data_IF_692833740519
#
_entry.id   IF_692833740519
#
_cell.length_a   1.000
_cell.length_b   1.000
_cell.length_c   1.000
_cell.angle_alpha   90.00
_cell.angle_beta   90.00
_cell.angle_gamma   90.00
#
_symmetry.space_group_name_H-M   'P 1'
#
loop_
_entity.id
_entity.type
_entity.pdbx_description
1 polymer ?
#
# COMPACT_ATOMS: atom_id res chain seq x y z
N UNK A 1 -4.73 9.93 -24.17
CA UNK A 1 -4.17 7.83 -23.94
C UNK A 1 -5.22 7.15 -23.30
N UNK A 2 -5.54 6.84 -22.67
CA UNK A 2 -6.90 5.88 -22.52
C UNK A 2 -8.18 5.40 -23.03
N UNK A 3 -8.64 7.16 -23.40
CA UNK A 3 -9.48 7.09 -24.46
C UNK A 3 -9.24 6.29 -26.07
N UNK A 4 -8.44 6.78 -26.18
CA UNK A 4 -7.32 6.46 -27.78
C UNK A 4 -6.97 5.16 -27.59
N UNK A 5 -6.50 4.17 -26.52
CA UNK A 5 -6.21 2.73 -26.11
C UNK A 5 -7.59 2.10 -26.17
N UNK A 6 -8.53 2.55 -25.82
CA UNK A 6 -9.62 1.87 -26.34
C UNK A 6 -10.43 2.49 -26.84
N UNK A 7 -10.12 3.14 -27.90
CA UNK A 7 -10.91 3.18 -29.11
C UNK A 7 -11.94 4.19 -29.16
N UNK A 8 -12.28 4.95 -28.26
CA UNK A 8 -13.03 5.79 -28.13
C UNK A 8 -12.82 7.46 -28.64
N UNK A 9 -11.61 7.21 -28.90
CA UNK A 9 -11.07 8.50 -29.47
C UNK A 9 -9.97 7.98 -30.75
N UNK A 10 -10.32 8.47 -31.70
CA UNK A 10 -9.03 8.87 -32.60
C UNK A 10 -8.53 10.08 -32.31
N UNK A 11 -6.96 9.98 -32.48
CA UNK A 11 -5.85 11.28 -32.19
C UNK A 11 -4.69 10.47 -32.67
N UNK A 12 -4.37 11.31 -34.25
CA UNK A 12 -3.55 10.83 -35.03
C UNK A 12 -2.29 11.08 -34.23
N UNK A 13 -2.35 12.26 -33.60
CA UNK A 13 -0.97 13.01 -33.20
C UNK A 13 -0.29 11.86 -31.61
N UNK A 14 -1.18 11.13 -31.23
CA UNK A 14 -0.27 10.10 -30.58
C UNK A 14 -0.33 8.92 -30.55
N UNK A 15 0.94 8.44 -30.88
CA UNK A 15 1.48 7.43 -30.86
C UNK A 15 1.45 6.16 -29.39
N UNK A 16 0.60 5.27 -29.22
CA UNK A 16 0.65 4.58 -28.53
C UNK A 16 1.26 2.86 -28.19
N UNK A 17 1.73 2.67 -27.77
CA UNK A 17 2.83 1.12 -27.90
C UNK A 17 2.99 0.22 -27.08
N UNK A 18 2.42 -0.65 -26.68
CA UNK A 18 2.82 -1.78 -25.22
C UNK A 18 3.46 -2.70 -25.78
N UNK A 19 4.64 -3.07 -25.47
CA UNK A 19 5.66 -4.43 -25.82
C UNK A 19 5.26 -4.91 -24.72
N UNK A 20 4.89 -6.29 -25.04
CA UNK A 20 4.33 -7.11 -23.90
C UNK A 20 4.39 -8.55 -24.42
N UNK A 21 4.85 -9.48 -23.22
CA UNK A 21 4.50 -11.16 -24.50
C UNK A 21 2.92 -11.72 -24.02
N UNK A 22 2.04 -12.37 -25.10
CA UNK A 22 1.23 -12.73 -25.36
C UNK A 22 1.16 -14.05 -24.20
N UNK A 23 1.97 -14.86 -24.04
CA UNK A 23 1.71 -16.05 -23.09
C UNK A 23 2.96 -16.45 -22.59
N UNK A 24 2.56 -16.97 -21.19
CA UNK A 24 3.99 -17.35 -20.10
C UNK A 24 5.20 -18.25 -20.59
N UNK A 25 4.45 -19.03 -21.68
CA UNK A 25 5.26 -20.55 -22.37
C UNK A 25 5.97 -19.43 -23.26
N UNK A 26 6.00 -18.13 -23.89
CA UNK A 26 7.35 -17.42 -24.65
C UNK A 26 8.00 -17.14 -24.06
N UNK A 27 8.07 -17.03 -22.40
CA UNK A 27 9.43 -17.00 -21.90
C UNK A 27 10.27 -17.95 -22.78
N UNK A 28 10.03 -19.18 -22.80
CA UNK A 28 10.89 -20.02 -23.07
C UNK A 28 11.52 -20.29 -24.42
N UNK A 29 11.13 -19.20 -25.31
CA UNK A 29 11.04 -19.10 -26.75
C UNK A 29 12.02 -17.77 -26.90
N UNK A 30 13.60 -18.01 -26.94
CA UNK A 30 13.93 -16.49 -26.66
C UNK A 30 13.84 -15.96 -28.43
N UNK A 31 13.27 -16.49 -29.36
CA UNK A 31 13.19 -15.77 -30.25
C UNK A 31 12.01 -14.98 -30.45
N UNK A 32 10.67 -15.28 -29.62
CA UNK A 32 9.80 -14.34 -28.61
C UNK A 32 10.36 -13.11 -28.38
N UNK A 33 11.38 -13.53 -27.63
CA UNK A 33 11.75 -12.19 -26.68
C UNK A 33 11.51 -10.85 -26.97
N UNK A 34 11.62 -10.60 -28.28
CA UNK A 34 11.60 -9.32 -29.13
C UNK A 34 10.70 -8.40 -28.79
N UNK A 35 9.40 -9.18 -28.74
CA UNK A 35 8.04 -8.69 -28.23
C UNK A 35 7.74 -7.73 -27.41
N UNK A 36 8.80 -8.11 -26.12
CA UNK A 36 9.08 -7.45 -25.06
C UNK A 36 10.09 -6.76 -24.96
N UNK A 37 10.78 -7.23 -25.49
CA UNK A 37 12.24 -6.51 -25.71
C UNK A 37 12.81 -5.95 -26.70
N UNK A 38 12.33 -4.91 -27.67
CA UNK A 38 12.50 -4.36 -28.50
C UNK A 38 13.73 -3.70 -29.28
N UNK A 39 14.46 -3.76 -28.14
CA UNK A 39 16.41 -3.43 -28.00
C UNK A 39 17.24 -4.76 -28.55
N UNK A 40 16.40 -5.85 -28.30
CA UNK A 40 16.82 -6.90 -28.71
C UNK A 40 17.42 -7.16 -30.15
N UNK A 41 16.78 -6.10 -31.48
CA UNK A 41 17.02 -5.80 -32.81
C UNK A 41 18.27 -4.85 -32.90
N UNK A 42 18.44 -4.54 -31.91
CA UNK A 42 20.09 -3.85 -31.99
C UNK A 42 20.97 -4.50 -31.73
N UNK A 43 21.62 -5.25 -32.71
CA UNK A 43 22.93 -6.43 -32.80
C UNK A 43 23.66 -6.06 -31.70
N UNK A 44 24.17 -4.68 -31.43
CA UNK A 44 25.44 -4.44 -30.14
C UNK A 44 24.98 -4.52 -28.67
N UNK A 45 23.19 -4.89 -28.26
CA UNK A 45 22.85 -5.32 -27.41
C UNK A 45 22.23 -6.57 -27.45
N UNK A 46 22.02 -7.22 -28.47
CA UNK A 46 20.76 -8.55 -28.48
C UNK A 46 21.94 -9.73 -27.52
N UNK A 47 22.94 -9.65 -27.48
CA UNK A 47 23.92 -10.93 -27.00
C UNK A 47 24.25 -10.39 -25.45
N UNK A 48 24.45 -8.94 -24.92
CA UNK A 48 23.89 -8.55 -23.87
C UNK A 48 23.44 -9.11 -22.88
N UNK A 49 21.75 -8.47 -23.50
CA UNK A 49 20.37 -8.62 -23.12
C UNK A 49 20.07 -9.75 -23.23
N UNK A 50 20.26 -10.83 -24.29
CA UNK A 50 20.07 -12.35 -24.30
C UNK A 50 20.65 -12.96 -23.44
N UNK A 51 21.88 -12.74 -22.80
CA UNK A 51 22.88 -13.04 -21.95
C UNK A 51 21.98 -12.99 -20.45
N UNK A 52 21.69 -12.08 -20.53
CA UNK A 52 20.73 -11.42 -19.02
C UNK A 52 19.95 -12.08 -18.59
N UNK A 53 18.80 -12.23 -19.75
CA UNK A 53 17.33 -12.97 -19.31
C UNK A 53 17.55 -14.18 -19.03
N UNK A 54 18.36 -14.57 -20.08
CA UNK A 54 18.67 -16.65 -20.01
C UNK A 54 18.99 -16.61 -18.28
N UNK A 55 20.31 -15.82 -17.90
CA UNK A 55 20.72 -15.53 -16.77
C UNK A 55 19.39 -15.66 -15.44
N UNK A 56 18.54 -14.44 -15.35
CA UNK A 56 17.93 -13.77 -14.74
C UNK A 56 16.48 -15.48 -14.62
N UNK A 57 16.53 -15.99 -15.70
CA UNK A 57 15.61 -16.87 -15.65
C UNK A 57 15.78 -18.11 -15.14
N UNK A 58 17.23 -18.33 -15.40
CA UNK A 58 17.97 -19.73 -14.57
C UNK A 58 17.74 -18.96 -12.86
N UNK A 59 18.12 -18.25 -12.27
CA UNK A 59 18.02 -17.38 -11.18
C UNK A 59 16.76 -17.89 -10.25
N UNK A 60 15.53 -17.57 -11.39
CA UNK A 60 14.21 -17.09 -10.91
C UNK A 60 13.69 -19.16 -11.23
N UNK A 61 14.05 -19.88 -11.66
CA UNK A 61 13.42 -21.18 -11.49
C UNK A 61 14.18 -21.86 -10.78
N UNK A 62 15.69 -21.28 -10.14
CA UNK A 62 16.24 -21.96 -9.24
C UNK A 62 15.04 -21.37 -7.70
N UNK A 63 14.95 -20.49 -7.79
CA UNK A 63 14.60 -20.39 -6.87
C UNK A 63 12.71 -20.18 -6.64
N UNK A 64 12.28 -21.09 -7.73
CA UNK A 64 10.71 -21.37 -7.74
C UNK A 64 9.81 -19.98 -8.22
N UNK A 65 10.06 -18.80 -8.32
CA UNK A 65 9.95 -17.45 -7.86
C UNK A 65 9.83 -16.95 -9.77
N UNK A 66 9.25 -17.01 -10.58
CA UNK A 66 9.33 -16.33 -11.87
C UNK A 66 8.45 -14.71 -12.12
N UNK A 67 7.57 -14.62 -10.80
CA UNK A 67 6.97 -13.57 -11.50
C UNK A 67 7.88 -11.78 -11.61
N UNK A 68 9.03 -11.24 -10.54
CA UNK A 68 9.39 -10.65 -10.56
C UNK A 68 10.24 -10.83 -12.73
N UNK A 69 10.75 -11.65 -12.77
CA UNK A 69 11.02 -12.36 -14.22
C UNK A 69 10.23 -11.80 -15.25
N UNK A 70 9.21 -12.37 -15.54
CA UNK A 70 7.90 -12.35 -15.98
C UNK A 70 7.58 -10.78 -16.05
N UNK A 71 7.39 -10.08 -15.22
CA UNK A 71 6.86 -8.81 -14.92
C UNK A 71 7.84 -7.79 -15.69
N UNK A 72 8.99 -7.93 -15.34
CA UNK A 72 10.37 -6.86 -15.51
C UNK A 72 11.13 -6.76 -16.89
N UNK A 73 10.83 -8.26 -17.04
CA UNK A 73 11.80 -8.64 -18.43
C UNK A 73 10.78 -9.10 -19.34
N UNK A 74 9.49 -9.42 -19.23
CA UNK A 74 8.68 -9.72 -20.80
C UNK A 74 7.11 -8.92 -20.09
N UNK A 75 7.21 -7.94 -19.05
CA UNK A 75 6.15 -7.17 -19.46
C UNK A 75 4.82 -7.53 -19.46
N UNK A 76 4.47 -8.77 -18.64
CA UNK A 76 3.31 -9.42 -18.68
C UNK A 76 2.62 -9.33 -17.33
N UNK A 77 1.37 -8.71 -17.19
CA UNK A 77 0.93 -8.36 -16.24
C UNK A 77 0.36 -9.94 -15.48
N UNK A 78 0.69 -9.47 -14.15
CA UNK A 78 0.64 -10.82 -13.73
C UNK A 78 -0.41 -9.89 -12.25
N UNK A 79 -1.85 -10.91 -12.40
CA UNK A 79 -3.08 -11.07 -11.48
C UNK A 79 -2.43 -11.08 -10.25
N UNK A 80 -2.43 -10.46 -9.33
CA UNK A 80 -1.93 -10.09 -7.79
C UNK A 80 -1.80 -11.76 -7.11
N UNK A 81 -0.46 -12.50 -6.78
CA UNK A 81 -0.30 -13.54 -6.74
C UNK A 81 -0.61 -14.37 -5.91
N UNK A 82 -0.66 -15.72 -6.00
CA UNK A 82 -0.64 -16.51 -4.94
C UNK A 82 0.08 -16.62 -3.07
N UNK A 83 0.17 -15.08 -3.09
CA UNK A 83 1.26 -15.09 -1.74
C UNK A 83 0.34 -14.02 -1.33
N UNK A 84 -0.48 -13.16 -1.58
CA UNK A 84 -1.65 -12.46 -0.88
C UNK A 84 -2.12 -12.94 0.38
N UNK A 85 -1.12 -12.27 1.45
CA UNK A 85 -1.62 -12.36 2.49
C UNK A 85 -2.66 -12.75 3.31
N UNK A 86 -3.69 -11.64 2.58
CA UNK A 86 -4.97 -11.56 2.77
C UNK A 86 -5.70 -12.16 1.45
N UNK A 87 -6.59 -12.62 0.70
CA UNK A 87 -7.66 -12.43 -0.34
C UNK A 87 -8.13 -11.10 -0.26
N UNK A 88 -8.72 -10.50 -1.28
CA UNK A 88 -9.48 -9.23 -1.40
C UNK A 88 -10.72 -9.30 -1.07
N UNK A 89 -11.46 -11.02 -2.16
CA UNK A 89 -13.01 -11.29 -1.34
C UNK A 89 -13.16 -12.20 -0.14
N UNK A 90 -12.06 -12.15 0.65
CA UNK A 90 -12.07 -13.06 1.91
C UNK A 90 -12.06 -11.52 3.35
N UNK A 91 -11.45 -10.60 2.99
CA UNK A 91 -11.07 -9.24 2.98
C UNK A 91 -12.74 -8.50 2.87
N UNK A 92 -12.93 -8.44 2.10
CA UNK A 92 -14.61 -7.94 1.74
C UNK A 92 -15.58 -8.37 2.13
N UNK A 93 -15.80 -9.97 2.48
CA UNK A 93 -16.59 -10.35 3.21
C UNK A 93 -16.80 -9.69 4.85
N UNK A 94 -15.12 -9.43 5.32
CA UNK A 94 -15.26 -9.32 6.65
C UNK A 94 -16.01 -7.61 7.07
N UNK A 95 -16.32 -6.96 5.75
CA UNK A 95 -17.14 -5.69 5.93
C UNK A 95 -18.08 -5.69 6.90
N UNK A 96 -18.36 -4.84 8.18
CA UNK A 96 -19.55 -4.43 8.67
C UNK A 96 -20.13 -3.01 8.65
N UNK A 97 -21.52 -2.49 8.22
CA UNK A 97 -22.18 -1.91 8.47
C UNK A 97 -21.71 -0.53 9.30
N UNK A 98 -22.02 -1.34 10.68
CA UNK A 98 -22.44 -0.74 12.35
C UNK A 98 -21.52 -1.89 13.22
N UNK A 99 -20.86 -0.18 13.76
CA UNK A 99 -19.72 -0.58 14.66
C UNK A 99 -20.15 -1.34 15.99
N UNK A 100 -19.47 -2.19 16.50
CA UNK A 100 -19.99 -3.19 17.16
C UNK A 100 -19.69 -2.38 18.43
N UNK A 101 -20.43 -2.78 19.69
CA UNK A 101 -20.22 -2.06 20.81
C UNK A 101 -18.41 -2.05 21.67
N UNK A 102 -17.35 -1.47 21.20
CA UNK A 102 -16.33 -1.57 21.73
C UNK A 102 -15.63 -0.15 23.28
N UNK A 103 -16.70 0.38 23.29
CA UNK A 103 -16.49 1.32 24.70
C UNK A 103 -16.02 0.35 26.10
N UNK A 104 -14.99 0.63 26.49
CA UNK A 104 -13.93 0.13 27.46
C UNK A 104 -13.32 -1.19 27.09
N UNK A 105 -13.50 -1.45 26.01
CA UNK A 105 -12.45 -2.84 25.53
C UNK A 105 -11.13 -2.61 25.17
N UNK A 106 -10.31 -3.49 25.41
CA UNK A 106 -8.93 -3.33 25.20
C UNK A 106 -8.90 -3.06 23.71
N UNK A 107 -7.71 -2.60 23.61
CA UNK A 107 -7.30 -2.19 22.05
C UNK A 107 -5.81 -1.58 21.58
N UNK A 108 -5.40 -2.13 21.15
CA UNK A 108 -4.65 -2.16 20.09
C UNK A 108 -4.13 -1.38 18.95
N UNK A 109 -3.40 -0.14 18.66
CA UNK A 109 -3.49 0.53 17.93
C UNK A 109 -1.51 0.53 17.51
N UNK A 110 -1.97 1.06 15.89
CA UNK A 110 -0.67 0.62 14.69
C UNK A 110 -0.85 1.64 14.19
N UNK A 111 -0.13 2.45 14.41
CA UNK A 111 0.84 3.87 14.10
C UNK A 111 2.51 3.94 12.75
N UNK A 112 1.38 4.24 11.55
CA UNK A 112 2.43 4.65 10.55
C UNK A 112 3.05 5.54 9.96
N UNK A 113 3.97 6.08 10.21
CA UNK A 113 4.24 7.77 10.28
C UNK A 113 5.34 8.33 8.83
N UNK A 114 4.67 9.16 8.47
CA UNK A 114 4.97 9.49 7.18
C UNK A 114 5.11 11.03 7.46
N UNK A 115 5.79 12.13 6.60
CA UNK A 115 6.06 13.02 6.71
C UNK A 115 5.73 14.02 5.59
N UNK A 116 5.60 13.67 4.50
CA UNK A 116 6.22 14.75 3.13
C UNK A 116 4.80 14.17 2.28
N UNK A 117 5.14 12.80 1.72
CA UNK A 117 4.42 12.66 0.69
C UNK A 117 3.49 11.40 0.44
N UNK A 118 3.79 10.57 1.52
CA UNK A 118 2.63 9.73 1.94
C UNK A 118 2.27 9.69 2.85
N UNK A 119 1.10 8.90 3.08
CA UNK A 119 -0.16 8.85 3.94
C UNK A 119 0.46 8.61 5.33
N UNK A 120 -0.02 9.27 6.68
CA UNK A 120 0.28 8.50 8.27
C UNK A 120 -0.90 7.85 8.56
N UNK A 121 -1.16 6.63 9.29
CA UNK A 121 -2.14 6.35 9.09
C UNK A 121 -1.60 5.71 11.07
N UNK A 122 -3.02 5.61 11.67
CA UNK A 122 -3.40 5.14 12.59
C UNK A 122 -4.39 4.15 12.38
N UNK A 123 -3.99 3.15 12.97
CA UNK A 123 -5.14 2.05 12.90
C UNK A 123 -5.20 1.33 14.35
N UNK A 124 -6.71 0.60 14.26
CA UNK A 124 -6.62 0.46 15.61
C UNK A 124 -7.45 -1.28 15.71
N UNK A 125 -7.23 -2.06 16.22
CA UNK A 125 -7.75 -3.37 16.57
C UNK A 125 -8.67 -3.43 17.55
N UNK A 126 -9.64 -3.86 17.94
CA UNK A 126 -10.61 -4.26 19.30
C UNK A 126 -10.70 -5.95 19.22
N UNK A 127 -10.61 -6.55 19.97
CA UNK A 127 -10.85 -7.94 20.14
C UNK A 127 -12.21 -7.57 20.87
N UNK A 128 -13.51 -8.15 20.56
CA UNK A 128 -14.91 -8.59 21.15
C UNK A 128 -15.47 -9.84 20.96
N UNK A 129 -16.64 -10.22 21.51
CA UNK A 129 -17.96 -10.81 21.53
C UNK A 129 -18.48 -10.50 20.71
N UNK A 130 -18.46 -11.17 19.28
CA UNK A 130 -20.16 -10.85 18.71
C UNK A 130 -21.35 -11.32 19.67
N UNK A 131 -22.72 -10.99 19.15
CA UNK A 131 -23.63 -11.68 19.32
C UNK A 131 -24.20 -12.87 19.22
N UNK A 132 -23.75 -13.74 18.71
CA UNK A 132 -23.52 -15.25 18.56
C UNK A 132 -22.88 -15.79 19.40
N UNK A 133 -22.01 -14.94 20.35
CA UNK A 133 -21.04 -15.54 21.26
C UNK A 133 -19.40 -16.11 20.58
N UNK A 134 -19.14 -15.24 19.45
CA UNK A 134 -17.71 -15.97 18.90
C UNK A 134 -16.71 -14.85 18.75
N UNK A 135 -15.57 -14.88 19.58
CA UNK A 135 -14.17 -13.96 19.50
C UNK A 135 -14.09 -13.37 18.08
N UNK A 136 -14.14 -12.15 17.99
CA UNK A 136 -13.96 -11.46 16.74
C UNK A 136 -12.76 -10.61 16.63
N UNK A 137 -12.64 -9.87 15.80
CA UNK A 137 -11.86 -8.62 15.86
C UNK A 137 -12.51 -7.42 14.78
N UNK A 138 -12.21 -6.25 15.76
CA UNK A 138 -12.89 -4.79 14.55
C UNK A 138 -11.39 -4.12 14.61
N UNK A 139 -11.30 -4.31 13.31
CA UNK A 139 -10.39 -3.12 12.78
C UNK A 139 -10.50 -1.94 12.19
N UNK A 140 -10.12 -0.92 12.39
CA UNK A 140 -10.59 0.05 11.66
C UNK A 140 -9.46 1.51 11.37
N UNK A 141 -9.49 2.32 10.96
CA UNK A 141 -8.27 2.91 10.29
C UNK A 141 -8.60 4.56 10.07
N UNK A 142 -7.94 5.24 10.72
CA UNK A 142 -7.91 6.97 9.97
C UNK A 142 -6.38 7.45 9.52
N UNK A 143 -6.47 7.97 8.26
CA UNK A 143 -5.10 8.49 7.82
C UNK A 143 -5.04 9.95 8.13
N UNK A 144 -3.96 10.38 7.72
CA UNK A 144 -3.26 11.76 7.54
C UNK A 144 -2.91 12.26 6.01
N UNK A 145 -3.15 13.66 5.35
CA UNK A 145 -2.61 13.61 4.46
C UNK A 145 -1.94 14.54 3.85
N UNK A 146 -0.77 14.52 4.18
CA UNK A 146 0.24 15.83 3.83
C UNK A 146 0.12 16.04 2.20
N UNK A 147 -0.13 17.44 1.54
CA UNK A 147 0.00 18.70 0.64
C UNK A 147 1.25 19.11 -0.05
N UNK A 148 1.79 19.07 0.50
CA UNK A 148 3.12 19.09 0.15
C UNK A 148 3.29 19.91 -1.59
N UNK A 149 2.54 18.52 -2.27
CA UNK A 149 3.32 18.60 -3.58
C UNK A 149 1.26 19.49 -4.39
N UNK A 150 0.39 19.88 -3.66
CA UNK A 150 -0.84 20.03 -3.78
C UNK A 150 -1.84 19.15 -3.72
N UNK A 151 -2.79 19.18 -3.06
CA UNK A 151 -3.65 17.81 -3.31
C UNK A 151 -4.15 17.17 -4.35
N UNK A 152 -4.68 18.36 -5.23
CA UNK A 152 -5.00 17.81 -6.73
C UNK A 152 -4.26 17.19 -7.13
N UNK A 153 -2.73 17.07 -7.18
CA UNK A 153 -2.38 16.85 -7.79
C UNK A 153 -1.61 15.01 -6.99
N UNK A 154 -1.82 15.37 -5.86
CA UNK A 154 -1.90 13.56 -5.13
C UNK A 154 -3.15 13.12 -5.09
N UNK A 155 -4.23 13.45 -5.21
CA UNK A 155 -5.59 12.90 -5.42
C UNK A 155 -5.12 12.39 -7.19
N UNK A 156 -4.54 12.95 -8.14
CA UNK A 156 -4.80 12.55 -9.34
C UNK A 156 -3.67 11.50 -9.38
N UNK A 157 -2.52 11.33 -8.74
CA UNK A 157 -1.58 10.37 -8.44
C UNK A 157 -2.39 9.15 -7.77
N UNK A 158 -2.93 9.80 -6.67
CA UNK A 158 -2.88 8.55 -5.53
C UNK A 158 -4.43 7.19 -6.63
N UNK A 159 -5.32 8.13 -6.86
CA UNK A 159 -6.47 7.92 -7.44
C UNK A 159 -7.17 7.25 -6.95
N UNK A 160 -7.51 8.90 -5.43
CA UNK A 160 -8.06 8.74 -4.33
C UNK A 160 -8.87 9.97 -4.29
N UNK A 161 -10.10 9.70 -4.09
CA UNK A 161 -10.68 11.43 -3.40
C UNK A 161 -10.75 11.85 -2.29
N UNK A 162 -9.43 12.32 -1.72
CA UNK A 162 -9.01 12.63 -0.36
C UNK A 162 -10.18 13.71 0.36
N UNK A 163 -10.52 14.75 -0.66
CA UNK A 163 -11.77 15.85 0.27
C UNK A 163 -12.96 15.01 0.32
N UNK A 164 -13.52 14.16 -0.45
CA UNK A 164 -14.30 13.21 0.02
C UNK A 164 -14.34 12.46 0.96
N UNK A 165 -13.27 11.42 1.60
CA UNK A 165 -12.86 10.58 2.21
C UNK A 165 -12.39 11.76 3.37
N UNK A 166 -12.22 13.06 3.46
CA UNK A 166 -11.98 13.61 4.89
C UNK A 166 -13.42 14.38 5.50
N UNK A 167 -14.60 14.10 4.33
CA UNK A 167 -15.74 14.92 4.93
C UNK A 167 -16.60 13.67 5.45
N UNK A 168 -16.38 12.58 4.98
CA UNK A 168 -16.97 11.42 5.41
C UNK A 168 -16.39 10.81 6.78
N UNK A 169 -14.92 11.72 7.23
CA UNK A 169 -14.48 11.14 8.26
C UNK A 169 -13.25 10.08 8.25
N UNK A 170 -12.71 9.63 6.75
CA UNK A 170 -11.82 8.69 7.04
C UNK A 170 -10.71 8.87 7.13
N UNK A 171 -9.88 10.27 7.06
CA UNK A 171 -8.77 10.88 6.40
C UNK A 171 -8.76 12.47 7.04
N UNK A 172 -7.75 12.70 7.86
CA UNK A 172 -7.57 14.19 7.60
C UNK A 172 -5.98 15.21 6.68
N UNK A 173 -6.92 15.97 6.13
CA UNK A 173 -6.00 16.72 5.45
C UNK A 173 -5.33 17.55 6.02
N UNK A 174 -3.84 17.61 5.81
CA UNK A 174 -3.06 18.72 6.92
C UNK A 174 -3.50 20.11 6.54
N UNK A 175 -3.67 20.74 7.48
CA UNK A 175 -3.89 22.51 7.43
C UNK A 175 -2.86 23.66 7.19
N UNK A 176 -1.65 22.75 7.57
CA UNK A 176 -0.41 23.54 7.69
C UNK A 176 0.36 23.99 6.31
N UNK A 177 0.65 25.47 6.03
CA UNK A 177 1.02 25.93 4.93
C UNK A 177 2.41 25.55 4.27
N UNK A 178 2.93 24.72 5.13
CA UNK A 178 4.43 23.61 4.56
C UNK A 178 3.80 22.13 4.26
N UNK A 179 2.43 21.89 4.15
CA UNK A 179 1.68 20.55 3.35
C UNK A 179 2.25 19.60 4.60
N UNK A 180 3.23 19.46 5.64
CA UNK A 180 3.48 18.53 5.99
C UNK A 180 2.60 18.32 7.00
N UNK A 181 2.50 16.95 7.43
CA UNK A 181 2.04 16.30 8.43
C UNK A 181 1.93 16.71 9.64
N UNK A 182 1.12 17.15 10.03
CA UNK A 182 1.43 17.62 11.60
C UNK A 182 1.04 16.36 12.88
N UNK A 183 2.31 16.00 13.60
CA UNK A 183 2.10 14.87 14.11
C UNK A 183 1.50 15.22 15.79
N UNK A 184 1.08 16.44 15.87
CA UNK A 184 0.42 17.01 17.11
C UNK A 184 -1.24 16.59 16.56
N UNK A 185 -1.73 16.55 15.45
CA UNK A 185 -3.13 16.26 15.03
C UNK A 185 -2.92 14.93 14.73
N UNK A 186 -1.78 14.02 14.73
CA UNK A 186 -2.16 12.36 14.91
C UNK A 186 -2.08 12.38 16.09
N UNK A 187 -1.29 12.82 17.22
CA UNK A 187 -1.58 12.44 18.45
C UNK A 187 -2.85 13.08 19.61
N UNK A 188 -3.42 13.76 19.14
CA UNK A 188 -4.73 14.41 19.75
C UNK A 188 -5.59 13.00 18.92
N UNK A 189 -5.82 12.72 17.44
CA UNK A 189 -7.03 12.03 16.94
C UNK A 189 -6.24 10.68 17.78
N UNK A 190 -4.97 10.15 18.36
CA UNK A 190 -5.17 8.91 19.28
C UNK A 190 -5.73 9.46 20.65
N UNK A 191 -5.68 10.37 21.05
CA UNK A 191 -6.54 10.67 22.59
C UNK A 191 -7.50 10.91 22.82
N UNK A 192 -8.30 11.45 21.10
CA UNK A 192 -9.41 11.75 21.22
C UNK A 192 -10.12 10.33 21.19
N UNK A 193 -9.12 9.60 19.75
CA UNK A 193 -10.20 7.74 19.57
C UNK A 193 -9.87 6.78 21.25
N UNK A 194 -8.94 7.18 21.96
CA UNK A 194 -8.86 6.69 22.98
C UNK A 194 -9.73 6.93 24.41
N UNK A 195 -10.54 8.64 24.42
CA UNK A 195 -11.28 8.72 25.12
C UNK A 195 -12.65 8.64 24.67
N UNK A 196 -12.75 8.66 23.56
CA UNK A 196 -14.34 8.24 22.71
C UNK A 196 -14.93 7.51 23.06
N UNK A 197 -13.81 6.31 23.31
CA UNK A 197 -13.96 4.76 23.46
C UNK A 197 -13.85 4.32 24.60
N UNK A 198 -12.72 5.08 25.21
CA UNK A 198 -12.62 5.03 26.65
C UNK A 198 -11.50 3.53 26.70
N UNK A 199 -10.48 3.53 25.81
CA UNK A 199 -10.20 2.34 25.18
C UNK A 199 -8.60 1.87 26.67
N UNK A 200 -9.36 0.26 27.08
CA UNK A 200 -7.86 0.09 28.06
C UNK A 200 -6.86 -0.25 26.79
N UNK A 201 -5.96 0.75 26.72
CA UNK A 201 -5.05 0.43 25.42
C UNK A 201 -3.92 -0.29 26.01
N UNK A 202 -3.62 -1.43 25.40
CA UNK A 202 -2.46 -2.29 25.88
C UNK A 202 -1.32 -2.21 24.68
N UNK A 203 -1.20 -1.73 24.08
CA UNK A 203 0.18 -1.02 23.12
C UNK A 203 -0.29 -0.10 22.03
N UNK A 204 0.83 0.59 21.76
CA UNK A 204 0.99 1.48 20.66
C UNK A 204 1.92 0.85 19.74
N UNK A 205 1.93 0.70 18.52
CA UNK A 205 2.70 0.10 17.35
C UNK A 205 3.18 0.77 16.59
N UNK A 206 4.83 1.15 16.99
CA UNK A 206 5.29 2.01 16.33
C UNK A 206 6.58 2.03 15.68
N UNK A 207 7.08 2.25 13.76
CA UNK A 207 8.27 2.47 13.91
C UNK A 207 9.36 2.92 14.27
N UNK A 208 10.32 2.79 14.62
CA UNK A 208 11.31 3.67 15.58
C UNK A 208 11.78 4.99 14.50
N UNK A 209 11.81 4.49 13.63
CA UNK A 209 12.66 5.44 12.22
C UNK A 209 11.96 6.53 12.28
N UNK A 210 12.40 7.50 12.44
CA UNK A 210 11.96 8.90 12.51
C UNK A 210 10.67 9.30 13.61
N UNK A 211 10.65 8.60 14.89
CA UNK A 211 9.63 8.67 15.57
C UNK A 211 9.84 9.44 16.75
N UNK A 212 10.93 10.20 17.56
CA UNK A 212 11.25 10.69 18.46
C UNK A 212 10.21 12.04 18.60
N UNK A 213 9.90 12.74 18.41
CA UNK A 213 8.97 13.26 18.89
C UNK A 213 7.14 12.87 19.30
N UNK A 214 6.95 11.35 18.81
CA UNK A 214 5.80 10.88 18.80
C UNK A 214 5.70 10.21 19.81
N UNK A 215 7.31 9.55 20.51
CA UNK A 215 7.86 8.67 21.69
C UNK A 215 7.37 9.39 22.79
N UNK A 216 8.53 10.91 23.05
CA UNK A 216 8.28 11.83 23.98
C UNK A 216 6.70 12.29 24.62
N UNK A 217 5.75 12.32 23.72
CA UNK A 217 4.60 12.70 23.93
C UNK A 217 3.92 11.37 24.46
N UNK A 218 3.97 10.30 24.14
CA UNK A 218 3.13 9.27 24.20
C UNK A 218 3.57 8.38 25.59
N UNK A 219 5.05 8.57 25.81
CA UNK A 219 5.39 7.32 26.55
C UNK A 219 5.11 7.15 27.92
N UNK A 220 4.99 8.33 28.81
CA UNK A 220 4.44 8.26 29.79
C UNK A 220 2.51 8.36 30.00
N UNK A 221 2.01 7.82 29.03
CA UNK A 221 0.73 8.05 28.76
C UNK A 221 -0.15 6.37 27.89
N UNK A 222 0.69 6.38 27.81
CA UNK A 222 0.38 4.61 26.47
C UNK A 222 1.66 3.51 26.60
N UNK A 223 0.93 2.32 26.75
CA UNK A 223 2.44 1.29 26.62
C UNK A 223 2.87 1.27 24.90
N UNK A 224 4.01 1.69 25.04
CA UNK A 224 4.66 1.99 23.39
C UNK A 224 5.81 0.57 22.85
N UNK A 225 5.15 0.25 21.75
CA UNK A 225 6.05 -1.20 21.22
C UNK A 225 6.55 -0.54 19.56
N UNK A 226 7.64 -0.54 20.04
CA UNK A 226 8.48 -0.21 18.59
C UNK A 226 8.57 -2.14 17.81
N UNK A 227 7.98 -1.38 16.64
CA UNK A 227 7.84 -2.67 15.67
C UNK A 227 9.09 -2.29 14.91
N UNK A 228 10.20 -2.81 14.51
CA UNK A 228 11.05 -3.07 13.67
C UNK A 228 10.44 -3.40 12.01
N UNK A 229 10.96 -2.78 11.36
CA UNK A 229 10.71 -3.73 9.99
C UNK A 229 11.78 -4.01 9.45
N UNK A 230 12.03 -5.41 8.62
CA UNK A 230 13.12 -5.94 8.85
C UNK A 230 13.26 -8.02 8.78
N UNK A 231 14.24 -8.66 8.16
CA UNK A 231 14.40 -10.32 7.75
C UNK A 231 14.73 -10.97 9.88
N UNK A 232 14.50 -9.79 10.80
CA UNK A 232 14.44 -10.18 12.24
C UNK A 232 13.09 -10.29 12.34
N UNK A 233 12.32 -9.42 11.55
CA UNK A 233 10.00 -9.88 12.17
C UNK A 233 9.10 -10.16 11.76
N UNK A 234 9.81 -10.50 10.31
CA UNK A 234 9.15 -10.96 9.79
C UNK A 234 9.25 -12.35 8.80
#
# INVERSE_FOLDING_TARGET
IKKILSGEEINDNYFAICYEQDDIKEINKEKLWIKSNPLLEVAARKDVMSKNIKKKLTEARAKNDLGPTVVKNFNMWQNASKESFLKGEEWAACAIELEPFITGKDAYIGVDLSRTTDLTAVSWIVPYVDEEGNNRFYVNSHSFVGTKEGLENKMKRDKIDYSALETEGFCTITTKESGIIDYKDVINFIHSLVERFNFNVKGIFYDEWSAAPFITELEDLYPLVAVRQGWKTL
#
